data_IF_159767031831
#
_entry.id   IF_159767031831
#
_cell.length_a   1.000
_cell.length_b   1.000
_cell.length_c   1.000
_cell.angle_alpha   90.00
_cell.angle_beta   90.00
_cell.angle_gamma   90.00
#
_symmetry.space_group_name_H-M   'P 1'
#
loop_
_entity.id
_entity.type
_entity.pdbx_description
1 polymer ?
#
# COMPACT_ATOMS: atom_id res chain seq x y z
N UNK A 1 5.15 -21.71 -0.85
CA UNK A 1 6.55 -22.00 0.21
C UNK A 1 8.02 -22.67 -0.15
N UNK A 2 7.47 -24.03 -0.21
CA UNK A 2 8.35 -25.01 -0.29
C UNK A 2 9.05 -25.31 -1.71
N UNK A 3 7.95 -25.10 -2.81
CA UNK A 3 8.05 -24.88 -3.86
C UNK A 3 9.05 -23.92 -4.98
N UNK A 4 9.10 -22.85 -3.86
CA UNK A 4 9.56 -21.56 -4.42
C UNK A 4 11.22 -21.51 -3.76
N UNK A 5 11.62 -22.46 -3.06
CA UNK A 5 12.63 -22.64 -2.31
C UNK A 5 14.19 -22.67 -3.21
N UNK A 6 13.78 -23.62 -4.22
CA UNK A 6 14.71 -23.86 -4.80
C UNK A 6 14.88 -23.06 -6.35
N UNK A 7 13.89 -21.58 -6.80
CA UNK A 7 14.18 -20.30 -7.29
C UNK A 7 14.65 -19.38 -6.64
N UNK A 8 15.65 -18.87 -7.16
CA UNK A 8 16.97 -17.67 -6.88
C UNK A 8 15.88 -16.19 -6.68
N UNK A 9 15.09 -16.36 -6.61
CA UNK A 9 13.78 -15.00 -6.94
C UNK A 9 12.97 -14.95 -5.86
N UNK A 10 12.66 -13.62 -4.91
CA UNK A 10 12.20 -12.55 -4.10
C UNK A 10 10.54 -13.03 -4.20
N UNK A 11 10.24 -14.09 -3.30
CA UNK A 11 8.36 -13.84 -3.54
C UNK A 11 7.63 -13.03 -2.75
N UNK A 12 6.66 -12.26 -2.87
CA UNK A 12 5.99 -11.55 -1.84
C UNK A 12 4.59 -11.54 -2.53
N UNK A 13 3.98 -11.85 -1.41
CA UNK A 13 2.22 -11.91 -1.76
C UNK A 13 1.82 -10.43 -1.43
N UNK A 14 1.14 -10.38 -3.02
CA UNK A 14 0.22 -9.29 -2.55
C UNK A 14 -1.02 -8.94 -1.90
N UNK A 15 -0.61 -7.96 -1.08
CA UNK A 15 -2.93 -7.71 -0.50
C UNK A 15 -3.30 -6.95 -1.32
N UNK A 16 -4.78 -7.73 -2.00
CA UNK A 16 -5.29 -8.06 -2.69
C UNK A 16 -6.82 -8.15 -2.93
N UNK A 17 -7.54 -7.64 -3.39
CA UNK A 17 -9.23 -8.49 -3.27
C UNK A 17 -9.39 -9.06 -4.50
N UNK A 18 -10.25 -10.63 -3.81
CA UNK A 18 -10.40 -11.47 -4.81
C UNK A 18 -9.60 -12.15 -4.53
N UNK A 19 -8.42 -12.05 -3.71
CA UNK A 19 -7.62 -13.48 -3.14
C UNK A 19 -7.27 -13.65 -1.65
N UNK A 20 -6.92 -14.75 -1.34
CA UNK A 20 -6.49 -15.05 0.09
C UNK A 20 -6.27 -13.84 1.27
N UNK A 21 -5.38 -12.88 0.50
CA UNK A 21 -4.84 -11.68 1.46
C UNK A 21 -5.65 -10.65 1.15
N UNK A 22 -7.15 -10.74 1.39
CA UNK A 22 -7.91 -9.76 1.00
C UNK A 22 -8.41 -9.39 2.39
N UNK A 23 -8.92 -10.12 3.34
CA UNK A 23 -9.32 -9.49 4.58
C UNK A 23 -8.27 -9.43 5.62
N UNK A 24 -8.24 -7.99 6.55
CA UNK A 24 -7.07 -7.84 6.84
C UNK A 24 -6.36 -8.53 8.12
N UNK A 25 -7.56 -8.83 8.68
CA UNK A 25 -7.59 -9.61 9.95
C UNK A 25 -7.29 -11.02 9.53
N UNK A 26 -7.76 -11.73 8.88
CA UNK A 26 -7.61 -13.13 7.77
C UNK A 26 -6.07 -13.16 7.66
N UNK A 27 -5.25 -11.85 6.72
CA UNK A 27 -4.26 -11.78 6.52
C UNK A 27 -3.45 -12.27 7.81
N UNK A 28 -3.63 -11.34 8.93
CA UNK A 28 -2.54 -11.22 10.26
C UNK A 28 -2.99 -12.71 10.42
N UNK A 29 -4.05 -13.46 10.32
CA UNK A 29 -3.77 -14.91 11.10
C UNK A 29 -3.04 -15.91 10.06
N UNK A 30 -3.22 -15.60 8.53
CA UNK A 30 -1.93 -16.11 7.88
C UNK A 30 -0.30 -15.94 8.35
N UNK A 31 0.02 -14.68 8.61
CA UNK A 31 1.32 -14.15 8.46
C UNK A 31 1.74 -14.66 10.16
N UNK A 32 0.94 -15.26 10.67
CA UNK A 32 1.40 -15.78 11.89
C UNK A 32 1.29 -17.66 11.44
N UNK A 33 0.69 -18.14 10.67
CA UNK A 33 1.04 -19.53 10.41
C UNK A 33 2.02 -19.63 9.53
N UNK A 34 2.19 -18.44 8.61
CA UNK A 34 3.73 -18.71 7.86
C UNK A 34 4.59 -17.16 8.32
N UNK A 35 5.28 -17.55 9.22
CA UNK A 35 6.34 -16.07 9.77
C UNK A 35 7.39 -15.89 8.61
N UNK A 36 8.00 -16.44 7.57
CA UNK A 36 8.51 -16.30 6.73
C UNK A 36 8.02 -15.41 5.14
N UNK A 37 6.36 -15.68 5.21
CA UNK A 37 6.07 -14.58 4.66
C UNK A 37 6.47 -12.70 4.58
N UNK A 38 6.15 -12.71 3.47
CA UNK A 38 6.34 -11.41 2.86
C UNK A 38 5.67 -10.80 1.73
N UNK A 39 5.03 -9.63 2.04
CA UNK A 39 4.08 -8.76 1.67
C UNK A 39 4.63 -7.81 0.66
N UNK A 40 4.00 -7.69 -0.58
CA UNK A 40 3.52 -6.34 -1.31
C UNK A 40 2.13 -6.13 -0.85
N UNK A 41 2.44 -4.51 -0.17
CA UNK A 41 1.60 -3.96 0.79
C UNK A 41 0.66 -2.89 -0.29
N UNK A 42 -0.33 -3.72 -1.02
CA UNK A 42 -1.63 -2.40 -1.72
C UNK A 42 -2.57 -2.62 -0.44
N UNK A 43 -2.57 -1.21 0.55
CA UNK A 43 -3.26 -1.32 1.65
C UNK A 43 -4.64 -0.75 1.36
N UNK A 44 -4.63 0.46 0.06
CA UNK A 44 -6.42 0.39 -0.68
C UNK A 44 -7.30 -0.90 -0.12
N UNK A 45 -7.02 -2.26 -0.87
CA UNK A 45 -7.66 -3.34 -0.29
C UNK A 45 -7.91 -3.35 0.94
N UNK A 46 -7.41 -3.22 1.94
CA UNK A 46 -7.92 -2.88 3.25
C UNK A 46 -8.72 -1.84 3.65
N UNK A 47 -8.14 -1.05 3.25
CA UNK A 47 -9.35 0.07 3.20
C UNK A 47 -10.35 0.18 2.66
N UNK A 48 -10.97 -0.49 2.20
CA UNK A 48 -12.22 -0.72 1.16
C UNK A 48 -12.86 -2.26 2.01
N UNK A 49 -12.01 -3.16 2.24
CA UNK A 49 -12.57 -4.17 2.85
C UNK A 49 -13.22 -4.17 4.06
N UNK A 50 -12.77 -3.23 5.19
CA UNK A 50 -12.63 -2.68 6.28
C UNK A 50 -13.46 -1.87 6.62
N UNK A 51 -13.91 -1.25 5.40
CA UNK A 51 -14.41 0.19 5.87
C UNK A 51 -13.68 1.39 6.51
N UNK A 52 -12.23 1.04 6.34
CA UNK A 52 -11.86 1.92 7.24
C UNK A 52 -12.05 3.11 7.75
N UNK A 53 -12.46 4.20 9.02
CA UNK A 53 -12.21 5.14 9.38
C UNK A 53 -11.35 5.63 9.29
N UNK A 54 -11.30 7.48 9.49
CA UNK A 54 -10.60 8.08 9.64
C UNK A 54 -11.25 9.03 11.46
N UNK A 55 -10.28 8.92 12.42
CA UNK A 55 -9.02 8.69 12.51
C UNK A 55 -9.17 7.49 13.12
N UNK A 56 -8.11 6.37 12.67
CA UNK A 56 -7.99 5.13 13.17
C UNK A 56 -7.92 4.40 13.97
N UNK A 57 -9.09 3.67 14.61
CA UNK A 57 -8.88 3.23 15.74
C UNK A 57 -7.60 2.39 16.26
N UNK A 58 -7.02 2.61 17.65
CA UNK A 58 -5.65 2.04 17.61
C UNK A 58 -5.86 0.13 17.46
N UNK A 59 -7.01 -0.45 17.41
CA UNK A 59 -6.67 -1.56 17.26
C UNK A 59 -6.66 -1.79 15.80
N UNK A 60 -7.15 -1.06 14.07
CA UNK A 60 -6.79 -1.11 13.27
C UNK A 60 -5.28 -0.50 12.50
N UNK A 61 -4.82 0.77 13.73
CA UNK A 61 -3.91 1.18 13.33
C UNK A 61 -2.62 0.06 13.38
N UNK A 62 -2.68 -0.67 14.78
CA UNK A 62 -1.47 -1.76 15.19
C UNK A 62 -1.89 -3.01 13.86
N UNK A 63 -3.53 -3.19 13.29
CA UNK A 63 -3.11 -4.38 12.45
C UNK A 63 -2.52 -3.55 10.59
N UNK A 64 -2.33 -2.43 10.58
CA UNK A 64 -1.79 -2.32 9.70
C UNK A 64 -0.41 -1.87 10.06
N UNK A 65 0.08 -1.75 11.33
CA UNK A 65 1.50 -1.36 11.73
C UNK A 65 2.16 -3.30 11.12
N UNK A 66 1.23 -3.88 11.53
CA UNK A 66 1.65 -5.46 11.54
C UNK A 66 1.76 -5.80 10.29
N UNK A 67 1.15 -5.39 9.24
CA UNK A 67 1.23 -5.52 7.29
C UNK A 67 2.65 -4.46 7.14
N UNK A 68 2.87 -3.69 7.17
CA UNK A 68 4.14 -2.78 7.55
C UNK A 68 5.13 -3.50 8.10
N UNK A 69 5.15 -4.17 8.81
CA UNK A 69 6.48 -4.71 9.02
C UNK A 69 6.76 -5.90 8.54
N UNK A 70 5.90 -6.04 7.72
CA UNK A 70 5.79 -7.41 6.79
C UNK A 70 6.30 -7.62 5.07
N UNK A 71 5.91 -5.74 4.98
CA UNK A 71 5.85 -5.68 4.15
C UNK A 71 7.83 -5.16 2.90
N UNK A 72 8.17 -5.60 2.37
CA UNK A 72 9.31 -5.60 1.02
C UNK A 72 8.97 -5.12 -0.01
N UNK A 73 7.45 -4.85 -0.64
CA UNK A 73 6.72 -3.92 -1.59
C UNK A 73 5.77 -3.45 -0.99
N UNK A 74 5.78 -1.62 -1.92
CA UNK A 74 4.72 -1.23 -1.88
C UNK A 74 3.72 -0.57 -2.48
N UNK A 75 2.63 -0.74 -3.12
CA UNK A 75 1.65 0.00 -3.78
C UNK A 75 1.46 1.01 -3.64
N UNK A 76 1.10 2.72 -4.13
CA UNK A 76 1.38 3.38 -4.66
C UNK A 76 -0.12 3.94 -5.20
N UNK A 77 -1.59 3.40 -4.35
CA UNK A 77 -2.78 3.69 -4.75
C UNK A 77 -3.44 4.43 -3.41
N UNK A 78 -4.08 5.42 -3.40
CA UNK A 78 -4.91 5.85 -2.46
C UNK A 78 -6.35 5.59 -2.47
N UNK A 79 -6.74 4.62 -1.48
CA UNK A 79 -8.57 4.65 -1.39
C UNK A 79 -8.91 5.47 -0.34
N UNK A 80 -10.60 5.78 -0.55
CA UNK A 80 -11.32 5.66 0.66
C UNK A 80 -12.16 4.62 1.07
N UNK A 81 -12.67 4.57 2.18
CA UNK A 81 -13.90 3.80 2.36
C UNK A 81 -14.56 2.75 1.91
N UNK A 82 -15.26 3.74 0.96
CA UNK A 82 -16.00 3.96 -0.15
C UNK A 82 -15.42 2.95 -1.84
N UNK A 83 -14.11 3.79 -2.34
CA UNK A 83 -13.86 3.34 -3.20
C UNK A 83 -12.26 3.17 -3.28
N UNK A 84 -11.93 2.22 -4.17
CA UNK A 84 -10.35 1.86 -4.06
C UNK A 84 -9.58 2.50 -4.43
N UNK A 85 -9.78 3.33 -5.50
CA UNK A 85 -9.06 4.58 -6.17
C UNK A 85 -9.48 5.56 -6.09
N UNK A 86 -8.91 6.48 -5.26
CA UNK A 86 -9.24 8.09 -5.44
C UNK A 86 -8.74 9.62 -6.13
N UNK A 87 -9.20 10.41 -6.56
CA UNK A 87 -8.21 11.63 -6.67
C UNK A 87 -7.41 11.94 -5.96
N UNK A 88 -6.12 12.24 -6.11
CA UNK A 88 -5.62 12.13 -4.87
C UNK A 88 -5.11 13.84 -4.72
N UNK A 89 -5.92 14.39 -5.79
CA UNK A 89 -5.30 15.92 -5.84
C UNK A 89 -7.04 16.92 -5.48
N UNK A 90 -8.06 16.12 -5.04
CA UNK A 90 -8.99 16.51 -4.93
C UNK A 90 -9.31 16.56 -3.18
N UNK A 91 -9.88 18.23 -2.84
CA UNK A 91 -9.39 18.45 -1.32
C UNK A 91 -10.40 17.75 -0.46
N UNK A 92 -11.54 16.84 -0.80
CA UNK A 92 -12.05 16.09 -0.35
C UNK A 92 -11.56 14.78 0.45
N UNK A 93 -10.58 14.49 -0.47
CA UNK A 93 -9.53 13.36 -0.05
C UNK A 93 -8.36 13.47 0.90
N UNK A 94 -8.06 14.74 1.40
CA UNK A 94 -7.11 14.89 1.76
C UNK A 94 -7.08 14.47 2.91
N UNK A 95 -7.48 13.99 4.13
CA UNK A 95 -7.47 13.25 4.76
C UNK A 95 -6.94 12.02 4.77
N UNK A 96 -7.01 10.87 3.66
CA UNK A 96 -6.74 9.91 3.27
C UNK A 96 -5.73 9.60 2.36
N UNK A 97 -5.00 11.09 1.71
CA UNK A 97 -3.69 10.95 0.94
C UNK A 97 -2.27 11.08 2.09
N UNK A 98 -2.97 12.51 3.22
CA UNK A 98 -2.31 12.22 4.60
C UNK A 98 -2.15 10.57 5.33
N UNK A 99 -3.16 9.87 5.40
CA UNK A 99 -2.81 8.71 6.01
C UNK A 99 -2.00 7.96 5.52
N UNK A 100 -2.26 7.67 3.55
CA UNK A 100 -1.45 6.89 2.65
C UNK A 100 0.04 7.23 3.33
N UNK A 101 0.33 8.61 3.18
CA UNK A 101 1.90 8.86 3.14
C UNK A 101 2.45 8.75 4.55
N UNK A 102 1.42 8.99 5.63
CA UNK A 102 1.95 8.23 6.86
C UNK A 102 2.38 6.48 6.85
N UNK A 103 1.61 5.46 6.51
CA UNK A 103 1.70 4.50 5.94
C UNK A 103 2.97 4.09 5.18
N UNK A 104 2.72 4.96 4.12
CA UNK A 104 4.05 4.66 3.52
C UNK A 104 5.59 5.08 4.31
N UNK A 105 5.30 6.04 5.05
CA UNK A 105 6.59 6.63 5.52
C UNK A 105 7.43 5.47 6.66
N UNK A 106 5.89 5.00 7.24
CA UNK A 106 6.21 3.90 8.35
C UNK A 106 6.86 2.83 7.68
N UNK A 107 6.19 2.19 6.94
CA UNK A 107 6.88 1.34 5.92
C UNK A 107 7.88 0.97 5.48
N UNK A 108 8.12 2.02 5.08
CA UNK A 108 10.17 2.28 4.67
C UNK A 108 10.71 2.60 5.32
N UNK A 109 10.62 3.06 6.91
CA UNK A 109 11.19 3.08 7.74
C UNK A 109 11.56 1.90 8.61
N UNK A 110 10.27 0.90 8.86
CA UNK A 110 10.16 -0.59 9.13
C UNK A 110 10.82 -1.41 8.29
N UNK A 111 10.97 -0.88 6.65
CA UNK A 111 11.76 -2.05 5.46
C UNK A 111 13.37 -1.63 6.18
N UNK A 112 13.79 -0.69 6.21
CA UNK A 112 14.97 0.01 6.63
C UNK A 112 15.65 -0.46 7.44
N UNK A 113 15.23 -0.85 8.39
CA UNK A 113 15.53 -1.04 10.04
C UNK A 113 15.72 -3.05 9.86
N UNK A 114 15.06 -3.29 9.07
CA UNK A 114 15.22 -4.90 8.42
C UNK A 114 16.44 -5.44 7.41
N UNK A 115 16.67 -4.40 6.52
CA UNK A 115 17.53 -4.13 5.62
C UNK A 115 18.90 -3.78 5.46
N UNK A 116 19.96 -4.24 4.67
CA UNK A 116 20.72 -3.30 5.08
C UNK A 116 20.89 -2.37 3.81
N UNK A 117 21.75 -1.52 3.38
CA UNK A 117 22.40 -0.69 2.61
C UNK A 117 22.28 -0.71 0.92
N UNK A 118 22.62 -1.94 0.92
CA UNK A 118 22.40 -2.46 -0.13
C UNK A 118 20.96 -3.12 -0.70
N UNK A 119 20.38 -2.78 -0.16
CA UNK A 119 18.78 -3.79 -0.13
C UNK A 119 17.98 -2.98 -1.42
N UNK A 120 17.16 -3.52 -2.21
CA UNK A 120 16.38 -2.39 -3.10
C UNK A 120 14.87 -2.90 -2.51
N UNK A 121 14.23 -1.73 -2.24
CA UNK A 121 13.01 -1.33 -1.77
C UNK A 121 11.70 -1.06 -3.58
N UNK A 122 11.22 -1.86 -3.74
CA UNK A 122 10.06 -2.03 -5.01
C UNK A 122 8.83 -0.72 -4.08
N UNK A 123 8.51 0.42 -4.65
CA UNK A 123 7.36 0.46 -4.87
C UNK A 123 6.61 1.10 -5.88
N UNK A 124 5.97 0.62 -6.60
CA UNK A 124 4.98 0.74 -7.13
C UNK A 124 3.52 1.39 -7.78
N UNK A 125 3.73 2.74 -8.47
CA UNK A 125 2.65 3.78 -8.48
C UNK A 125 1.76 2.77 -9.18
N UNK A 126 0.80 2.07 -8.46
CA UNK A 126 -0.69 1.36 -9.17
C UNK A 126 -1.48 1.95 -9.19
N UNK A 127 -1.99 2.58 -10.47
CA UNK A 127 -3.38 3.76 -10.68
C UNK A 127 -3.85 3.24 -11.74
N UNK A 128 -5.02 2.17 -11.68
CA UNK A 128 -5.38 1.74 -13.36
C UNK A 128 -6.47 2.59 -13.56
N UNK A 129 -6.78 2.24 -15.01
CA UNK A 129 -7.39 3.22 -15.86
C UNK A 129 -9.29 2.71 -15.54
N UNK A 130 -9.83 2.96 -16.40
CA UNK A 130 -11.39 2.45 -16.28
C UNK A 130 -11.31 0.74 -16.13
N UNK A 131 -12.08 0.35 -15.12
CA UNK A 131 -13.42 0.73 -14.53
C UNK A 131 -12.26 1.20 -12.65
N UNK A 132 -11.35 1.03 -12.83
CA UNK A 132 -10.74 1.36 -11.65
C UNK A 132 -10.71 2.98 -11.09
N UNK A 133 -10.46 3.56 -12.45
CA UNK A 133 -10.47 4.89 -12.04
C UNK A 133 -12.23 5.51 -12.52
N UNK A 134 -12.39 6.71 -11.24
CA UNK A 134 -13.69 6.98 -11.57
C UNK A 134 -13.62 8.04 -13.03
N UNK A 135 -15.33 8.34 -13.14
CA UNK A 135 -15.57 8.89 -14.34
C UNK A 135 -16.67 9.70 -14.28
N UNK A 136 -16.55 10.41 -15.22
CA UNK A 136 -18.37 11.33 -15.39
C UNK A 136 -18.87 10.46 -16.24
N UNK A 137 -19.96 10.75 -16.68
CA UNK A 137 -21.10 10.20 -17.46
C UNK A 137 -20.90 10.29 -18.72
N UNK A 138 -19.63 10.47 -19.42
CA UNK A 138 -19.17 10.14 -20.98
C UNK A 138 -17.92 9.08 -20.54
N UNK A 139 -17.84 8.66 -19.42
CA UNK A 139 -16.44 7.50 -19.22
C UNK A 139 -15.48 8.49 -19.44
N UNK A 140 -15.42 9.99 -19.15
CA UNK A 140 -14.12 10.71 -19.02
C UNK A 140 -13.68 10.62 -17.56
N UNK A 141 -12.07 9.80 -17.52
CA UNK A 141 -11.75 9.82 -15.98
C UNK A 141 -11.65 11.48 -15.66
N UNK A 142 -11.65 11.38 -14.31
CA UNK A 142 -11.60 12.83 -13.49
C UNK A 142 -10.70 13.38 -13.18
N UNK A 143 -9.13 12.65 -13.25
CA UNK A 143 -8.18 12.85 -12.86
C UNK A 143 -7.50 12.56 -13.97
N UNK A 144 -5.92 12.76 -14.07
CA UNK A 144 -5.06 12.40 -14.42
C UNK A 144 -4.47 11.21 -14.13
N UNK A 145 -4.09 9.66 -14.22
CA UNK A 145 -3.68 9.04 -13.86
C UNK A 145 -2.64 9.11 -13.91
N UNK A 146 -1.47 9.34 -14.34
CA UNK A 146 -0.07 9.36 -15.05
C UNK A 146 0.24 10.68 -14.60
N UNK A 147 0.13 11.68 -14.20
CA UNK A 147 0.37 13.09 -13.35
C UNK A 147 0.16 12.45 -12.09
N UNK A 148 -0.67 11.99 -11.65
CA UNK A 148 -0.97 11.27 -10.03
C UNK A 148 0.28 9.92 -9.70
N UNK A 149 0.13 9.91 -10.64
CA UNK A 149 1.48 8.45 -10.30
C UNK A 149 3.38 8.93 -10.42
N UNK A 150 3.49 10.45 -11.20
CA UNK A 150 4.28 11.12 -11.02
C UNK A 150 4.29 12.22 -9.93
N UNK A 151 3.41 12.15 -8.79
CA UNK A 151 3.04 12.81 -7.70
C UNK A 151 3.31 12.08 -6.40
N UNK A 152 2.83 11.15 -6.78
CA UNK A 152 3.21 9.85 -5.73
C UNK A 152 4.71 9.44 -5.93
N UNK A 153 4.90 9.17 -6.81
CA UNK A 153 6.39 9.28 -6.93
C UNK A 153 7.43 10.29 -6.36
N UNK A 154 6.78 11.00 -6.54
CA UNK A 154 7.76 12.43 -5.85
C UNK A 154 7.94 12.48 -4.32
N UNK A 155 6.73 12.54 -3.88
CA UNK A 155 6.45 12.07 -2.25
C UNK A 155 7.00 11.04 -1.89
N UNK A 156 7.45 9.81 -2.41
CA UNK A 156 8.04 8.28 -2.14
C UNK A 156 9.92 9.27 -2.20
N UNK A 157 9.78 9.58 -3.16
CA UNK A 157 11.31 10.31 -3.05
C UNK A 157 11.50 11.28 -1.96
N UNK A 158 10.56 11.97 -1.75
CA UNK A 158 11.17 12.88 -0.78
C UNK A 158 10.61 12.30 0.81
N UNK A 159 10.14 11.24 1.01
CA UNK A 159 9.87 10.52 2.43
C UNK A 159 11.61 9.33 2.41
N UNK A 160 11.77 9.02 1.54
CA UNK A 160 13.14 8.17 1.50
C UNK A 160 14.40 9.25 1.45
N UNK A 161 14.85 10.65 0.95
CA UNK A 161 15.15 11.47 1.56
C UNK A 161 15.19 11.82 2.94
N UNK A 162 13.90 11.99 3.39
CA UNK A 162 13.64 12.50 4.55
C UNK A 162 14.06 10.96 5.42
N UNK A 163 13.85 9.94 5.33
CA UNK A 163 14.64 8.54 6.00
C UNK A 163 16.12 8.22 5.95
N UNK A 164 16.68 9.15 4.91
CA UNK A 164 18.42 8.88 4.98
C UNK A 164 18.71 10.14 5.76
N UNK A 165 18.38 10.91 6.17
CA UNK A 165 18.67 11.87 6.96
C UNK A 165 18.29 11.94 8.43
N UNK A 166 17.63 10.91 8.94
CA UNK A 166 17.53 10.53 10.13
C UNK A 166 18.36 9.55 10.78
#
# INVERSE_FOLDING_TARGET
MKEAADVDLKILFETHRDSLLNDLFFTLQIMKLVPEMRLCADLSHFVIDRELRLPLPERDKRYIDDVLERSDCFQGRVANREQIQIQIQFPQHKEWVEQFMVWWKDGIRMWRKRNNENATLIFLCELGPRPYAITDKYQKELSDRWEEALLIKGWIENIWAELEAE
#
